data_IF_647257989528
#
_entry.id   IF_647257989528
#
_cell.length_a   1.000
_cell.length_b   1.000
_cell.length_c   1.000
_cell.angle_alpha   90.00
_cell.angle_beta   90.00
_cell.angle_gamma   90.00
#
_symmetry.space_group_name_H-M   'P 1'
#
loop_
_entity.id
_entity.type
_entity.pdbx_description
1 polymer ?
#
# COMPACT_ATOMS: atom_id res chain seq x y z
N UNK A 1 0.95 14.08 30.59
CA UNK A 1 1.26 12.40 30.59
C UNK A 1 0.83 12.10 28.45
N UNK A 2 1.39 12.45 27.60
CA UNK A 2 1.77 12.02 26.71
C UNK A 2 1.11 10.24 26.74
N UNK A 3 -0.13 10.42 26.37
CA UNK A 3 -0.62 8.98 26.06
C UNK A 3 -0.48 8.57 24.64
N UNK A 4 0.93 8.31 24.15
CA UNK A 4 0.65 8.01 22.61
C UNK A 4 -0.47 6.88 22.09
N UNK A 5 -1.38 7.33 21.33
CA UNK A 5 -2.66 7.29 20.70
C UNK A 5 -1.82 5.61 20.21
N UNK A 6 -2.29 4.76 20.78
CA UNK A 6 -2.51 3.70 20.50
C UNK A 6 -2.47 3.26 18.94
N UNK A 7 -2.29 2.58 18.01
CA UNK A 7 -2.08 2.74 16.60
C UNK A 7 -3.81 1.48 16.79
N UNK A 8 -4.82 1.70 15.81
CA UNK A 8 -5.84 0.99 16.13
C UNK A 8 -5.34 -0.93 15.75
N UNK A 9 -6.09 -1.66 16.32
CA UNK A 9 -5.77 -3.07 15.66
C UNK A 9 -5.40 -3.34 14.39
N UNK A 10 -3.65 -3.64 13.86
CA UNK A 10 -4.06 -3.96 12.07
C UNK A 10 -4.86 -5.21 12.21
N UNK A 11 -5.72 -5.64 11.54
CA UNK A 11 -5.86 -7.05 11.14
C UNK A 11 -5.23 -7.38 9.96
N UNK A 12 -4.06 -8.33 10.79
CA UNK A 12 -3.39 -9.24 10.26
C UNK A 12 -3.62 -10.42 9.82
N UNK A 13 -3.55 -10.87 8.27
CA UNK A 13 -3.65 -11.84 8.05
C UNK A 13 -1.95 -13.02 7.95
N UNK A 14 -1.82 -14.13 8.41
CA UNK A 14 -1.02 -14.83 8.49
C UNK A 14 -1.52 -16.06 7.39
N UNK A 15 -0.82 -16.47 6.44
CA UNK A 15 -0.78 -17.32 5.72
C UNK A 15 -0.76 -18.68 6.56
N UNK A 16 -1.52 -19.73 6.04
CA UNK A 16 -1.05 -20.95 5.99
C UNK A 16 0.33 -21.66 5.36
N UNK A 17 1.13 -22.79 6.30
CA UNK A 17 2.16 -23.51 5.60
C UNK A 17 1.61 -23.26 3.91
N UNK A 18 2.59 -22.84 2.94
CA UNK A 18 2.55 -23.55 1.83
C UNK A 18 1.62 -22.73 0.92
N UNK A 19 0.92 -21.98 1.45
CA UNK A 19 -0.08 -21.07 0.86
C UNK A 19 0.56 -20.19 0.16
N UNK A 20 0.82 -19.69 -1.58
CA UNK A 20 1.19 -19.09 -2.24
C UNK A 20 0.78 -17.73 -2.30
N UNK A 21 1.90 -16.46 -2.21
CA UNK A 21 1.15 -15.42 -1.82
C UNK A 21 0.25 -14.98 -2.97
N UNK A 22 -0.82 -13.69 -2.72
CA UNK A 22 -1.33 -13.52 -3.62
C UNK A 22 -0.72 -12.46 -5.07
N UNK A 23 -1.75 -12.11 -5.96
CA UNK A 23 -1.35 -11.35 -7.19
C UNK A 23 -1.25 -10.14 -6.59
N UNK A 24 -0.22 -9.06 -6.28
CA UNK A 24 -0.33 -7.43 -5.80
C UNK A 24 1.02 -6.86 -6.42
N UNK A 25 0.39 -5.70 -6.42
CA UNK A 25 1.03 -4.46 -6.67
C UNK A 25 2.58 -4.41 -6.20
N UNK A 26 3.36 -4.52 -7.24
CA UNK A 26 4.91 -4.72 -6.68
C UNK A 26 5.39 -3.16 -6.25
N UNK A 27 5.48 -2.89 -7.64
CA UNK A 27 6.22 -1.42 -7.66
C UNK A 27 6.18 -0.76 -8.62
N UNK A 28 6.40 0.41 -8.59
CA UNK A 28 6.59 1.72 -9.94
C UNK A 28 7.50 1.76 -11.05
N UNK A 29 7.63 0.99 -12.11
CA UNK A 29 8.27 1.52 -13.01
C UNK A 29 7.99 2.66 -13.78
N UNK A 30 8.93 3.41 -14.89
CA UNK A 30 8.64 4.76 -15.11
C UNK A 30 7.26 4.17 -16.23
N UNK A 31 6.22 4.77 -16.27
CA UNK A 31 5.22 5.16 -17.34
C UNK A 31 4.40 3.85 -16.83
N UNK A 32 4.77 2.99 -15.85
CA UNK A 32 3.84 1.68 -15.07
C UNK A 32 4.11 1.02 -13.69
N UNK A 33 3.06 0.66 -13.26
CA UNK A 33 2.52 0.22 -12.42
C UNK A 33 2.60 -1.56 -12.40
N UNK A 34 3.44 -2.05 -11.97
CA UNK A 34 3.80 -3.34 -11.93
C UNK A 34 3.20 -4.66 -10.61
N UNK A 35 2.77 -5.24 -11.84
CA UNK A 35 1.83 -6.53 -10.50
C UNK A 35 2.50 -7.60 -10.77
N UNK A 36 2.07 -7.97 -9.53
CA UNK A 36 3.31 -9.73 -9.56
C UNK A 36 2.97 -10.69 -8.96
N UNK A 37 2.68 -12.08 -9.65
CA UNK A 37 2.07 -13.20 -9.04
C UNK A 37 3.50 -14.03 -8.62
N UNK A 38 2.67 -14.58 -7.22
CA UNK A 38 4.08 -15.67 -6.93
C UNK A 38 4.73 -15.27 -5.85
N UNK A 39 6.05 -16.51 -5.88
CA UNK A 39 6.62 -16.06 -4.67
C UNK A 39 8.22 -16.09 -4.15
N UNK A 40 8.54 -15.90 -5.74
CA UNK A 40 10.37 -15.94 -6.05
C UNK A 40 10.46 -15.54 -7.46
N UNK A 41 11.33 -15.10 -7.66
CA UNK A 41 11.83 -14.33 -9.20
C UNK A 41 11.64 -15.35 -10.12
N UNK A 42 10.90 -15.05 -10.62
CA UNK A 42 9.96 -15.64 -11.92
C UNK A 42 8.42 -15.90 -11.74
N UNK A 43 7.71 -15.43 -10.92
CA UNK A 43 6.28 -15.00 -10.99
C UNK A 43 6.20 -14.40 -11.99
N UNK A 44 4.77 -13.94 -13.10
CA UNK A 44 4.54 -13.56 -13.89
C UNK A 44 4.25 -11.82 -13.36
N UNK A 45 5.06 -11.16 -13.86
CA UNK A 45 4.34 -9.57 -13.92
C UNK A 45 3.81 -9.35 -15.05
N UNK A 46 2.86 -8.25 -14.84
CA UNK A 46 1.80 -7.73 -15.62
C UNK A 46 1.84 -6.35 -15.11
N UNK A 47 2.63 -5.47 -16.34
CA UNK A 47 2.51 -4.09 -16.34
C UNK A 47 1.10 -3.36 -16.73
N UNK A 48 0.85 -1.89 -16.26
CA UNK A 48 -0.40 -1.53 -16.38
C UNK A 48 0.41 0.20 -16.54
N UNK A 49 0.29 0.45 -17.88
CA UNK A 49 0.73 2.03 -18.09
C UNK A 49 -0.09 2.96 -17.49
N UNK A 50 0.41 3.78 -17.45
CA UNK A 50 -0.24 4.98 -16.96
C UNK A 50 0.38 6.48 -17.23
N UNK A 51 0.31 7.62 -16.87
CA UNK A 51 0.90 8.59 -17.41
C UNK A 51 1.75 8.98 -16.20
N UNK A 52 3.25 8.95 -16.29
CA UNK A 52 4.01 9.78 -15.10
C UNK A 52 4.73 10.73 -15.58
N UNK A 53 3.54 11.86 -15.50
CA UNK A 53 3.83 13.23 -15.20
C UNK A 53 4.21 13.83 -14.17
N UNK A 54 4.72 14.58 -13.79
CA UNK A 54 4.95 15.08 -12.47
C UNK A 54 5.14 14.14 -11.03
N UNK A 55 5.36 15.15 -10.04
CA UNK A 55 5.27 14.04 -9.12
C UNK A 55 4.21 12.86 -8.55
N UNK A 56 4.66 12.05 -8.34
CA UNK A 56 3.65 11.03 -8.13
C UNK A 56 3.03 10.32 -6.58
N UNK A 57 2.91 11.73 -6.17
CA UNK A 57 2.20 11.69 -4.85
C UNK A 57 0.77 12.78 -5.66
N UNK A 58 1.00 13.67 -6.51
CA UNK A 58 0.16 14.37 -6.86
C UNK A 58 -0.16 14.39 -8.22
N UNK A 59 -0.16 13.03 -8.48
CA UNK A 59 -0.43 12.35 -9.97
C UNK A 59 -2.27 11.78 -9.82
N UNK A 60 -2.74 12.30 -10.62
CA UNK A 60 -4.60 12.12 -10.04
C UNK A 60 -4.83 10.06 -10.89
N UNK A 61 -3.87 10.26 -12.41
CA UNK A 61 -4.47 9.08 -12.58
C UNK A 61 -3.96 8.07 -12.33
N UNK A 62 -2.28 8.35 -11.96
CA UNK A 62 -1.82 7.10 -11.22
C UNK A 62 -2.91 6.68 -9.57
N UNK A 63 -3.12 8.09 -8.90
CA UNK A 63 -3.84 7.65 -7.61
C UNK A 63 -5.17 6.72 -8.18
N UNK A 64 -5.50 7.53 -8.83
CA UNK A 64 -7.01 6.47 -9.50
C UNK A 64 -6.78 5.36 -9.83
N UNK A 65 -5.69 5.14 -11.04
CA UNK A 65 -5.28 3.41 -11.19
C UNK A 65 -4.85 2.51 -10.08
N UNK A 66 -3.89 3.20 -8.74
CA UNK A 66 -4.20 2.10 -7.23
C UNK A 66 -5.21 2.32 -7.11
N UNK A 67 -6.17 3.30 -6.40
CA UNK A 67 -7.46 3.28 -6.10
C UNK A 67 -8.67 1.90 -6.96
N UNK A 68 -8.11 2.00 -8.35
CA UNK A 68 -8.56 0.40 -9.11
C UNK A 68 -8.69 -0.88 -8.73
N UNK A 69 -7.15 -0.99 -8.41
CA UNK A 69 -6.08 -1.87 -8.30
C UNK A 69 -7.27 -2.17 -6.30
N UNK A 70 -6.76 -1.31 -5.88
CA UNK A 70 -7.04 -1.35 -4.17
C UNK A 70 -8.30 -1.94 -4.13
N UNK A 71 -9.88 -1.17 -4.99
CA UNK A 71 -11.25 -1.87 -5.23
C UNK A 71 -10.98 -3.28 -5.81
N UNK A 72 -9.94 -3.89 -6.36
CA UNK A 72 -9.93 -5.23 -7.36
C UNK A 72 -9.42 -6.00 -5.73
N UNK A 73 -9.59 -5.46 -4.98
CA UNK A 73 -8.63 -6.31 -3.59
C UNK A 73 -6.97 -6.59 -3.88
N UNK A 74 -6.44 -6.24 -4.46
CA UNK A 74 -4.94 -6.07 -5.06
C UNK A 74 -4.24 -5.65 -3.73
N UNK A 75 -3.33 -6.17 -2.70
CA UNK A 75 -2.64 -5.44 -2.08
C UNK A 75 -1.68 -5.11 -2.84
N UNK A 76 -0.77 -4.18 -1.64
CA UNK A 76 0.52 -3.40 -2.00
C UNK A 76 1.65 -3.53 -1.64
N UNK A 77 2.26 -3.90 -2.05
CA UNK A 77 3.64 -4.25 -1.29
C UNK A 77 4.50 -3.71 -0.93
N UNK A 78 4.81 -3.69 0.75
CA UNK A 78 5.79 -2.54 1.07
C UNK A 78 7.07 -2.52 0.96
N UNK A 79 7.66 -1.74 0.51
CA UNK A 79 9.32 -1.84 0.38
C UNK A 79 9.98 -0.54 0.98
N UNK A 80 10.51 -0.85 2.49
CA UNK A 80 10.48 0.25 3.31
C UNK A 80 11.80 1.44 2.43
N UNK A 81 12.04 1.03 1.37
CA UNK A 81 13.39 1.61 0.64
C UNK A 81 12.80 2.38 -0.48
N UNK A 82 11.38 2.53 -0.34
CA UNK A 82 10.81 2.99 -1.60
C UNK A 82 9.82 3.79 -1.32
N UNK A 83 10.12 5.26 -1.14
CA UNK A 83 9.18 6.32 -0.49
C UNK A 83 8.29 6.87 -1.35
N UNK A 84 7.96 6.69 -2.55
CA UNK A 84 6.95 6.51 -3.45
C UNK A 84 7.01 5.36 -4.20
N UNK A 85 7.15 4.34 -3.97
CA UNK A 85 6.88 2.74 -3.93
C UNK A 85 4.75 3.18 -3.70
N UNK A 86 4.14 1.87 -4.30
CA UNK A 86 2.43 1.84 -4.38
C UNK A 86 2.20 2.08 -2.52
N UNK A 87 2.77 0.91 -2.15
CA UNK A 87 2.31 1.57 -0.93
C UNK A 87 2.55 2.66 0.52
N UNK A 88 3.65 3.28 0.04
CA UNK A 88 3.87 4.15 0.79
C UNK A 88 2.82 5.32 0.08
N UNK A 89 2.18 5.64 -1.28
CA UNK A 89 1.53 6.39 -1.55
C UNK A 89 0.36 6.23 -0.99
N UNK A 90 -0.08 5.15 -1.69
CA UNK A 90 -1.52 4.75 -0.21
C UNK A 90 -1.61 5.52 1.34
N UNK A 91 -0.65 5.12 1.72
CA UNK A 91 -0.52 5.61 3.03
C UNK A 91 -0.54 6.52 3.16
N UNK A 92 0.31 7.74 2.36
CA UNK A 92 0.36 9.12 1.73
C UNK A 92 -1.63 9.73 1.23
N UNK A 93 -1.85 8.94 0.53
CA UNK A 93 -3.38 9.61 0.49
C UNK A 93 -4.39 9.41 1.41
N UNK A 94 -3.84 8.62 2.47
CA UNK A 94 -4.84 8.17 3.69
C UNK A 94 -4.64 8.83 4.67
N UNK A 95 -3.15 9.35 4.87
CA UNK A 95 -3.00 10.39 5.77
C UNK A 95 -3.31 11.74 5.54
N UNK A 96 -3.26 11.89 4.26
CA UNK A 96 -3.82 13.37 3.80
C UNK A 96 -5.62 13.53 2.95
N UNK A 97 -6.01 12.10 3.67
CA UNK A 97 -7.63 12.17 3.37
C UNK A 97 -8.16 12.04 2.14
N UNK A 98 -7.02 11.84 1.17
CA UNK A 98 -7.02 11.67 -0.50
C UNK A 98 -7.97 10.14 -0.63
N UNK A 99 -7.61 9.46 0.28
CA UNK A 99 -8.39 7.97 0.02
C UNK A 99 -9.19 7.62 1.13
N UNK A 100 -10.63 7.59 0.14
CA UNK A 100 -11.72 6.60 0.84
C UNK A 100 -11.89 5.34 1.49
N UNK A 101 -10.97 4.42 1.40
CA UNK A 101 -11.00 3.48 1.26
C UNK A 101 -10.01 2.44 1.94
N UNK A 102 -10.48 1.89 3.37
CA UNK A 102 -9.04 1.10 3.63
C UNK A 102 -7.40 0.32 2.42
N UNK A 103 -6.75 -0.27 2.46
CA UNK A 103 -6.62 -1.18 1.38
C UNK A 103 -5.31 -2.13 2.78
N UNK A 104 -4.62 -3.04 1.60
CA UNK A 104 -4.35 -3.93 1.81
C UNK A 104 -2.58 -3.95 1.86
N UNK A 105 -1.66 -4.03 2.76
CA UNK A 105 -0.44 -3.73 2.52
C UNK A 105 0.34 -5.48 2.63
N UNK A 106 0.67 -6.14 1.98
CA UNK A 106 1.49 -6.91 1.94
C UNK A 106 3.21 -7.36 2.20
N UNK A 107 3.71 -7.94 2.69
CA UNK A 107 5.47 -7.76 3.28
C UNK A 107 5.55 -8.77 3.60
N UNK A 108 6.71 -8.83 2.75
CA UNK A 108 7.84 -10.57 3.08
C UNK A 108 8.32 -10.35 4.37
N UNK A 109 7.99 -11.34 5.14
CA UNK A 109 9.28 -11.94 6.49
C UNK A 109 9.95 -12.59 6.52
N UNK A 110 10.01 -13.07 4.96
CA UNK A 110 11.24 -14.03 4.54
C UNK A 110 11.07 -15.03 3.56
N UNK A 111 11.76 -16.08 3.30
CA UNK A 111 11.87 -16.76 2.22
C UNK A 111 10.62 -17.64 2.83
N UNK A 112 8.99 -17.67 1.42
CA UNK A 112 7.72 -18.65 1.43
C UNK A 112 7.40 -17.91 3.05
N UNK A 113 7.32 -16.64 3.41
CA UNK A 113 6.93 -16.45 4.76
C UNK A 113 6.42 -14.63 4.67
N UNK A 114 5.00 -14.44 4.21
CA UNK A 114 4.60 -13.18 3.95
C UNK A 114 3.20 -13.02 5.06
N UNK A 115 2.80 -11.43 4.82
CA UNK A 115 1.75 -11.30 5.94
C UNK A 115 0.95 -9.82 4.93
N UNK A 116 -0.37 -10.29 5.13
CA UNK A 116 -1.39 -8.82 4.65
C UNK A 116 -1.68 -8.17 5.99
N UNK A 117 -1.71 -6.76 5.55
CA UNK A 117 -2.23 -6.06 6.87
C UNK A 117 -2.40 -5.13 6.22
N UNK A 118 -4.32 -5.02 6.85
CA UNK A 118 -5.41 -4.34 6.53
C UNK A 118 -4.82 -2.91 7.12
N UNK A 119 -4.74 -1.86 6.57
CA UNK A 119 -4.69 -0.87 6.94
C UNK A 119 -5.98 0.32 6.95
N UNK A 120 -6.81 -0.07 8.30
CA UNK A 120 -7.98 1.00 8.54
C UNK A 120 -8.21 2.31 8.11
N UNK A 121 -9.15 3.12 7.52
CA UNK A 121 -8.69 4.79 7.28
C UNK A 121 -8.56 5.14 8.91
N UNK A 122 -7.88 6.28 9.13
CA UNK A 122 -8.01 7.27 10.50
C UNK A 122 -9.22 7.31 10.95
N UNK A 123 -10.11 6.71 12.25
CA UNK A 123 -11.10 7.30 12.15
C UNK A 123 -10.65 8.86 12.89
N UNK A 124 -11.30 10.22 12.49
CA UNK A 124 -11.19 11.35 12.91
C UNK A 124 -11.68 11.16 14.44
N UNK A 125 -11.46 11.76 15.35
CA UNK A 125 -11.97 11.63 17.01
C UNK A 125 -11.24 10.45 17.45
N UNK A 126 -10.27 9.53 17.48
CA UNK A 126 -9.92 8.57 18.16
C UNK A 126 -8.55 8.82 18.34
N UNK A 127 -8.13 9.18 19.74
CA UNK A 127 -6.70 9.10 19.94
C UNK A 127 -5.80 10.33 19.21
N UNK A 128 -6.69 11.75 19.30
CA UNK A 128 -5.88 13.05 19.42
C UNK A 128 -5.01 13.60 17.57
N UNK A 129 -5.61 12.29 17.02
CA UNK A 129 -5.32 12.81 14.91
C UNK A 129 -6.03 14.41 14.64
N UNK A 130 -5.19 15.21 14.28
CA UNK A 130 -5.55 16.49 14.15
C UNK A 130 -5.91 16.51 11.97
N UNK A 131 -5.38 15.45 12.02
CA UNK A 131 -5.49 15.34 10.32
C UNK A 131 -4.49 15.23 9.99
N UNK A 132 -4.35 15.04 8.29
CA UNK A 132 -3.26 15.31 7.71
C UNK A 132 -1.67 16.06 8.14
N UNK A 133 -0.43 15.28 7.88
CA UNK A 133 0.61 15.94 8.20
C UNK A 133 1.04 16.29 6.71
N UNK A 134 1.10 17.47 6.45
CA UNK A 134 2.31 17.41 4.82
C UNK A 134 3.58 16.85 4.68
N UNK A 135 4.07 16.08 3.73
CA UNK A 135 4.86 14.98 3.33
C UNK A 135 6.25 15.72 3.21
N UNK A 136 7.84 14.88 3.94
CA UNK A 136 8.50 15.64 3.92
C UNK A 136 9.28 16.64 5.19
N UNK A 137 8.46 16.58 6.22
CA UNK A 137 8.32 17.48 7.59
C UNK A 137 8.55 16.53 8.59
#
# INVERSE_FOLDING_TARGET
MDHPGRRPPFDVYLPVPGEPPPQRVSHLAPGEVVLVTGGSPGGSAEAIAFDDQGPRWANPRLQLLLAELNARGLPFQYQPHEPEGPAALMAWWQETGQLASSYREFSWQGPGQWTLTRIELPQRGVLGWAGPRPFGQ
#
